data_IF_311137387255
#
_entry.id   IF_311137387255
#
_cell.length_a   1.000
_cell.length_b   1.000
_cell.length_c   1.000
_cell.angle_alpha   90.00
_cell.angle_beta   90.00
_cell.angle_gamma   90.00
#
_symmetry.space_group_name_H-M   'P 1'
#
loop_
_entity.id
_entity.type
_entity.pdbx_description
1 polymer ?
#
# COMPACT_ATOMS: atom_id res chain seq x y z
N UNK A 1 5.40 -0.69 25.69
CA UNK A 1 6.90 -1.60 24.73
C UNK A 1 6.80 -2.61 23.86
N UNK A 2 5.51 -3.26 23.65
CA UNK A 2 5.44 -3.94 22.54
C UNK A 2 4.94 -3.27 21.30
N UNK A 3 4.71 -2.22 21.05
CA UNK A 3 4.64 -1.50 19.90
C UNK A 3 5.81 -1.49 18.93
N UNK A 4 6.95 -1.25 19.99
CA UNK A 4 8.28 -1.22 19.21
C UNK A 4 9.12 -2.26 18.36
N UNK A 5 8.49 -3.72 18.77
CA UNK A 5 8.55 -4.96 18.44
C UNK A 5 7.90 -4.64 17.06
N UNK A 6 6.62 -4.14 16.95
CA UNK A 6 6.20 -4.16 15.68
C UNK A 6 6.39 -3.31 14.73
N UNK A 7 7.00 -2.44 15.43
CA UNK A 7 7.82 -1.21 14.25
C UNK A 7 8.90 -1.47 13.78
N UNK A 8 9.61 -2.00 14.70
CA UNK A 8 10.64 -2.60 13.85
C UNK A 8 10.75 -3.75 13.26
N UNK A 9 10.09 -4.72 13.14
CA UNK A 9 10.20 -6.12 12.60
C UNK A 9 9.09 -5.48 11.24
N UNK A 10 8.34 -4.38 11.15
CA UNK A 10 8.02 -3.98 9.90
C UNK A 10 8.75 -3.41 9.30
N UNK A 11 9.80 -2.44 10.16
CA UNK A 11 11.32 -2.15 9.73
C UNK A 11 12.28 -2.97 8.61
N UNK A 12 12.24 -3.91 9.32
CA UNK A 12 13.12 -4.85 9.16
C UNK A 12 12.24 -5.93 7.77
N UNK A 13 11.52 -5.67 7.46
CA UNK A 13 10.74 -6.65 6.03
C UNK A 13 10.57 -5.21 5.11
N UNK A 14 10.45 -3.83 5.29
CA UNK A 14 10.88 -3.45 4.14
C UNK A 14 12.18 -3.36 3.77
N UNK A 15 13.31 -3.14 5.19
CA UNK A 15 14.72 -3.48 4.76
C UNK A 15 14.87 -4.66 3.99
N UNK A 16 14.35 -6.22 4.19
CA UNK A 16 14.31 -7.62 3.83
C UNK A 16 14.06 -7.43 2.24
N UNK A 17 12.85 -6.50 2.01
CA UNK A 17 12.38 -6.67 0.68
C UNK A 17 13.28 -5.95 -0.14
N UNK A 18 13.84 -4.38 0.38
CA UNK A 18 14.64 -3.60 -0.72
C UNK A 18 15.88 -4.48 -0.78
N UNK A 19 16.46 -4.90 -0.29
CA UNK A 19 17.41 -6.06 0.33
C UNK A 19 17.38 -7.17 -0.81
N UNK A 20 16.65 -7.50 -0.98
CA UNK A 20 15.86 -8.67 -1.99
C UNK A 20 16.04 -7.95 -3.30
N UNK A 21 15.47 -7.14 -3.35
CA UNK A 21 15.15 -6.37 -4.74
C UNK A 21 16.87 -5.88 -5.28
N UNK A 22 17.48 -5.50 -4.39
CA UNK A 22 18.98 -4.88 -4.79
C UNK A 22 19.67 -5.86 -5.14
N UNK A 23 19.94 -7.48 -4.27
CA UNK A 23 20.51 -8.34 -4.39
C UNK A 23 20.21 -9.33 -5.13
N UNK A 24 19.10 -9.43 -5.74
CA UNK A 24 18.75 -10.48 -6.63
C UNK A 24 18.43 -9.84 -7.97
N UNK A 25 18.99 -10.56 -9.20
CA UNK A 25 18.50 -9.61 -10.73
C UNK A 25 17.28 -10.60 -11.27
N UNK A 26 17.53 -11.31 -10.57
CA UNK A 26 15.74 -12.45 -11.07
C UNK A 26 14.57 -11.88 -10.30
N UNK A 27 14.63 -11.51 -9.07
CA UNK A 27 13.40 -10.89 -8.39
C UNK A 27 13.51 -8.89 -9.04
N UNK A 28 14.24 -8.55 -9.61
CA UNK A 28 14.74 -7.53 -10.22
C UNK A 28 13.60 -7.90 -11.65
N UNK A 29 14.28 -8.64 -12.27
CA UNK A 29 13.58 -9.14 -13.63
C UNK A 29 12.36 -9.72 -13.25
N UNK A 30 11.30 -10.54 -12.93
CA UNK A 30 10.74 -10.61 -12.14
C UNK A 30 9.29 -9.29 -11.50
N UNK A 31 9.93 -8.57 -11.13
CA UNK A 31 9.15 -7.36 -10.47
C UNK A 31 9.07 -6.37 -11.53
N UNK A 32 10.42 -6.17 -12.77
CA UNK A 32 10.52 -5.65 -14.05
C UNK A 32 9.24 -6.47 -15.25
N UNK A 33 9.58 -7.18 -15.39
CA UNK A 33 8.50 -8.46 -16.15
C UNK A 33 7.23 -8.39 -16.17
N UNK A 34 6.39 -7.82 -14.64
CA UNK A 34 5.32 -7.63 -14.14
C UNK A 34 4.80 -6.38 -14.09
N UNK A 35 6.09 -5.06 -13.96
CA UNK A 35 5.41 -3.88 -13.90
C UNK A 35 5.48 -3.12 -15.21
N UNK A 36 4.34 -3.07 -15.85
CA UNK A 36 3.72 -2.19 -16.87
C UNK A 36 3.59 -0.82 -16.34
N UNK A 37 3.38 0.00 -17.29
CA UNK A 37 3.51 1.67 -16.72
C UNK A 37 2.47 1.61 -16.48
N UNK A 38 1.49 1.30 -17.01
CA UNK A 38 -0.11 0.73 -16.13
C UNK A 38 -0.17 0.51 -14.71
N UNK A 39 0.60 -0.77 -14.31
CA UNK A 39 0.90 -1.11 -12.80
C UNK A 39 1.04 -0.03 -11.78
N UNK A 40 2.18 0.69 -12.48
CA UNK A 40 2.72 1.78 -11.96
C UNK A 40 1.74 3.05 -11.50
N UNK A 41 0.96 3.39 -12.22
CA UNK A 41 -0.04 4.05 -12.91
C UNK A 41 -1.33 3.79 -11.49
N UNK A 42 -1.29 2.57 -11.35
CA UNK A 42 -2.61 2.14 -10.48
C UNK A 42 -1.97 2.27 -9.16
N UNK A 43 -1.09 1.93 -9.05
CA UNK A 43 -0.26 2.13 -7.75
C UNK A 43 -0.48 3.66 -7.38
N UNK A 44 -0.20 4.20 -7.80
CA UNK A 44 -0.07 5.47 -7.67
C UNK A 44 -1.20 5.91 -7.52
N UNK A 45 -2.67 5.75 -8.25
CA UNK A 45 -3.71 6.30 -8.39
C UNK A 45 -4.38 6.00 -7.53
N UNK A 46 -4.23 4.64 -6.64
CA UNK A 46 -4.68 4.26 -5.64
C UNK A 46 -4.18 4.51 -3.98
N UNK A 47 -3.19 4.54 -4.37
CA UNK A 47 -2.17 5.73 -3.31
C UNK A 47 -3.16 7.04 -2.68
N UNK A 48 -2.73 7.36 -4.20
CA UNK A 48 -3.29 9.24 -4.12
C UNK A 48 -4.82 8.92 -3.42
N UNK A 49 -5.75 8.32 -4.43
CA UNK A 49 -7.44 8.18 -3.81
C UNK A 49 -7.57 7.77 -2.75
N UNK A 50 -6.56 6.70 -2.20
CA UNK A 50 -6.97 6.72 -0.06
C UNK A 50 -6.49 7.72 0.34
N UNK A 51 -5.15 8.26 0.34
CA UNK A 51 -5.00 9.38 0.75
C UNK A 51 -6.44 10.21 0.96
N UNK A 52 -6.86 10.99 -0.31
CA UNK A 52 -7.64 11.71 -0.73
C UNK A 52 -9.08 11.29 0.64
N UNK A 53 -9.67 9.89 0.04
CA UNK A 53 -10.33 9.85 0.83
C UNK A 53 -10.34 9.75 2.54
N UNK A 54 -9.42 9.33 2.82
CA UNK A 54 -9.17 8.97 4.14
C UNK A 54 -8.85 10.90 4.65
N UNK A 55 -8.16 11.88 3.83
CA UNK A 55 -8.29 13.09 4.36
C UNK A 55 -9.63 13.98 4.56
N UNK A 56 -10.60 13.63 3.51
CA UNK A 56 -11.85 14.52 3.46
C UNK A 56 -12.34 13.37 4.11
N UNK A 57 -12.58 12.14 4.18
CA UNK A 57 -13.83 11.45 5.19
C UNK A 57 -13.71 11.40 6.27
N UNK A 58 -12.14 11.52 7.02
CA UNK A 58 -11.41 11.09 8.39
C UNK A 58 -12.02 9.66 8.89
N UNK A 59 -12.18 8.46 7.65
CA UNK A 59 -12.28 7.13 8.39
C UNK A 59 -11.39 7.12 9.16
N UNK A 60 -11.82 6.01 9.81
CA UNK A 60 -10.44 5.00 10.40
C UNK A 60 -10.11 4.45 9.65
N UNK A 61 -8.49 4.36 9.53
CA UNK A 61 -7.34 3.78 8.29
C UNK A 61 -8.22 2.41 7.32
N UNK A 62 -8.42 1.76 8.11
CA UNK A 62 -8.72 -0.13 8.16
C UNK A 62 -9.69 0.22 7.08
N UNK A 63 -11.08 0.96 7.88
CA UNK A 63 -11.94 1.09 6.67
C UNK A 63 -12.13 1.97 5.68
N UNK A 64 -10.85 2.48 5.49
CA UNK A 64 -10.93 3.35 4.49
C UNK A 64 -9.95 2.61 3.27
N UNK A 65 -8.98 1.89 3.61
CA UNK A 65 -8.47 1.02 2.88
C UNK A 65 -9.37 -0.62 2.45
N UNK A 66 -10.13 -1.00 3.13
CA UNK A 66 -11.00 -2.04 3.04
C UNK A 66 -12.09 -1.66 1.26
N UNK A 67 -12.70 -0.53 1.91
CA UNK A 67 -13.93 0.29 0.82
C UNK A 67 -12.90 0.74 -0.48
N UNK A 68 -11.66 1.27 -0.25
CA UNK A 68 -10.66 1.54 -1.36
C UNK A 68 -10.44 0.38 -1.97
N UNK A 69 -10.22 -0.86 -0.92
CA UNK A 69 -9.68 -2.45 -2.14
C UNK A 69 -11.05 -2.95 -2.29
N UNK A 70 -11.88 -3.17 -1.87
CA UNK A 70 -13.53 -3.58 -2.38
C UNK A 70 -13.94 -2.55 -3.53
N UNK A 71 -13.81 -1.22 -4.18
CA UNK A 71 -13.51 0.05 -4.87
C UNK A 71 -12.96 -0.95 -6.18
N UNK A 72 -11.60 -1.36 -5.94
CA UNK A 72 -10.94 -1.71 -6.88
C UNK A 72 -11.06 -3.02 -7.73
N UNK A 73 -11.48 -3.71 -6.65
CA UNK A 73 -12.10 -5.67 -6.64
C UNK A 73 -12.89 -5.44 -8.11
N UNK A 74 -14.07 -3.67 -7.86
CA UNK A 74 -15.25 -3.76 -8.33
C UNK A 74 -15.01 -3.13 -9.90
N UNK A 75 -13.71 -2.42 -10.11
CA UNK A 75 -13.62 -1.79 -11.11
C UNK A 75 -12.65 -2.53 -12.46
N UNK A 76 -12.02 -4.14 -11.76
CA UNK A 76 -11.60 -4.50 -12.39
C UNK A 76 -12.55 -5.40 -12.79
N UNK A 77 -13.59 -5.81 -11.88
CA UNK A 77 -14.51 -6.55 -12.69
C UNK A 77 -15.78 -6.20 -13.28
N UNK A 78 -15.83 -4.68 -13.26
CA UNK A 78 -16.44 -3.70 -13.96
C UNK A 78 -15.80 -3.78 -15.71
N UNK A 79 -14.55 -3.80 -15.65
CA UNK A 79 -13.76 -4.09 -17.00
C UNK A 79 -13.54 -5.07 -17.21
N UNK A 80 -13.69 -6.41 -16.90
CA UNK A 80 -14.10 -7.71 -17.08
C UNK A 80 -15.51 -7.94 -17.83
N UNK A 81 -16.50 -7.62 -17.66
CA UNK A 81 -17.93 -7.30 -18.28
C UNK A 81 -18.06 -5.90 -19.52
N UNK A 82 -17.08 -5.25 -19.31
CA UNK A 82 -17.33 -4.31 -20.15
C UNK A 82 -17.03 -4.67 -21.42
N UNK A 83 -15.93 -5.62 -21.26
CA UNK A 83 -14.60 -6.01 -22.53
C UNK A 83 -13.88 -5.23 -22.99
N UNK A 84 -13.67 -3.89 -22.56
CA UNK A 84 -12.53 -3.25 -22.99
C UNK A 84 -11.49 -3.32 -22.94
N UNK A 85 -10.53 -4.49 -21.70
CA UNK A 85 -9.80 -5.10 -21.46
C UNK A 85 -9.76 -6.63 -20.95
N UNK A 86 -9.11 -7.30 -20.91
CA UNK A 86 -8.68 -8.40 -20.53
C UNK A 86 -8.74 -8.41 -18.35
N UNK A 87 -9.40 -8.36 -17.69
CA UNK A 87 -9.22 -8.03 -16.03
C UNK A 87 -7.64 -9.12 -16.03
N UNK A 88 -6.81 -8.30 -15.45
CA UNK A 88 -5.58 -8.42 -14.81
C UNK A 88 -6.25 -9.04 -13.73
N UNK A 89 -5.30 -9.61 -13.52
CA UNK A 89 -5.07 -9.97 -11.44
C UNK A 89 -3.43 -8.94 -11.55
N UNK A 90 -2.49 -8.60 -12.09
CA UNK A 90 -1.77 -7.79 -11.46
C UNK A 90 -1.97 -6.73 -11.66
N UNK A 91 -3.36 -5.86 -12.02
CA UNK A 91 -3.19 -4.57 -11.76
C UNK A 91 -4.38 -4.21 -10.79
N UNK A 92 -5.12 -5.46 -10.22
CA UNK A 92 -5.34 -5.26 -8.95
C UNK A 92 -4.43 -5.97 -7.39
N UNK A 93 -3.95 -6.12 -8.36
CA UNK A 93 -2.64 -6.77 -7.24
C UNK A 93 -1.73 -5.02 -6.63
N UNK A 94 -1.92 -4.54 -7.88
CA UNK A 94 -0.81 -3.09 -8.16
C UNK A 94 -1.80 -2.14 -7.25
N UNK A 95 -2.86 -2.00 -7.25
CA UNK A 95 -3.85 -1.15 -6.57
C UNK A 95 -4.07 -1.67 -4.88
N UNK A 96 -3.58 -2.93 -4.61
CA UNK A 96 -3.99 -3.29 -3.20
C UNK A 96 -2.65 -3.12 -2.82
N UNK A 97 -0.95 -2.96 -3.85
CA UNK A 97 0.16 -2.36 -3.11
C UNK A 97 -0.09 -1.06 -2.83
N UNK A 98 -0.56 -0.07 -3.63
CA UNK A 98 -0.73 1.39 -3.52
C UNK A 98 -1.31 1.58 -2.26
N UNK A 99 -2.94 0.83 -1.95
CA UNK A 99 -3.66 0.82 -0.75
C UNK A 99 -2.85 0.46 0.70
N UNK A 100 -2.02 -0.29 0.00
CA UNK A 100 -1.45 -1.07 1.63
C UNK A 100 0.15 -0.10 1.79
N UNK A 101 0.52 0.52 0.80
CA UNK A 101 1.78 1.49 1.03
C UNK A 101 1.16 2.36 1.52
N UNK A 102 0.37 3.09 1.86
CA UNK A 102 -0.64 4.20 2.42
C UNK A 102 -0.65 3.71 3.94
N UNK A 103 -1.37 2.58 3.75
CA UNK A 103 -1.98 2.12 5.39
C UNK A 103 -0.37 2.33 6.19
N UNK A 104 0.67 1.61 5.51
CA UNK A 104 1.91 1.68 6.34
C UNK A 104 2.46 2.50 6.56
N UNK A 105 2.42 3.65 5.67
CA UNK A 105 3.20 5.21 5.90
C UNK A 105 2.11 5.67 7.16
N UNK A 106 0.91 5.54 7.24
CA UNK A 106 -0.04 6.19 8.02
C UNK A 106 0.32 5.84 9.46
N UNK A 107 0.18 4.28 9.29
CA UNK A 107 0.07 3.84 10.79
C UNK A 107 2.06 3.99 11.20
N UNK A 108 2.54 3.73 10.42
CA UNK A 108 4.13 4.26 10.71
C UNK A 108 3.83 5.96 11.26
N UNK A 109 3.68 6.69 10.86
CA UNK A 109 3.16 8.34 11.56
C UNK A 109 2.90 8.27 13.34
N UNK A 110 1.67 7.47 13.09
CA UNK A 110 0.72 7.25 14.18
C UNK A 110 1.66 6.57 15.27
N UNK A 111 2.47 6.11 15.18
CA UNK A 111 2.89 5.27 15.90
C UNK A 111 4.08 6.14 16.33
N UNK A 112 4.63 6.73 15.58
CA UNK A 112 6.02 7.57 15.77
C UNK A 112 4.99 9.16 16.72
N UNK A 113 4.12 9.55 16.30
CA UNK A 113 3.41 10.66 16.99
C UNK A 113 2.68 10.15 18.25
N UNK A 114 2.39 8.86 19.00
CA UNK A 114 1.99 8.04 19.89
C UNK A 114 3.47 8.38 20.81
N UNK A 115 4.41 8.84 20.48
CA UNK A 115 5.87 8.16 21.25
C UNK A 115 6.12 9.89 21.71
N UNK A 116 5.75 11.23 21.07
CA UNK A 116 5.98 12.30 21.38
C UNK A 116 5.19 13.06 22.23
N UNK A 117 4.21 12.51 22.22
CA UNK A 117 3.01 13.08 23.68
C UNK A 117 3.32 12.20 24.58
N UNK A 118 4.01 11.09 24.96
CA UNK A 118 4.74 10.15 26.08
C UNK A 118 6.00 10.73 26.70
N UNK A 119 6.69 12.04 26.01
CA UNK A 119 7.80 13.01 26.35
C UNK A 119 7.70 12.95 28.10
N UNK A 120 7.96 13.05 28.66
CA UNK A 120 8.38 13.68 30.24
C UNK A 120 8.36 15.01 30.08
N UNK A 121 7.88 16.05 30.53
CA UNK A 121 7.70 17.45 30.33
C UNK A 121 8.39 17.24 31.90
N UNK A 122 10.06 17.98 31.63
CA UNK A 122 11.38 17.85 33.18
C UNK A 122 10.30 19.44 33.42
#
# INVERSE_FOLDING_TARGET
>A
MKSRYHLSLLSIIVLLVFALYFISDDFRRVVFRGTEIDSIGHIISFFCLTWVLHSILKLPLFNTMLTVAFYGALTELGQYYLGFRSAQLSDFISDLIGIAFFGIIRWSILMYRNRSSNRPTL
#
